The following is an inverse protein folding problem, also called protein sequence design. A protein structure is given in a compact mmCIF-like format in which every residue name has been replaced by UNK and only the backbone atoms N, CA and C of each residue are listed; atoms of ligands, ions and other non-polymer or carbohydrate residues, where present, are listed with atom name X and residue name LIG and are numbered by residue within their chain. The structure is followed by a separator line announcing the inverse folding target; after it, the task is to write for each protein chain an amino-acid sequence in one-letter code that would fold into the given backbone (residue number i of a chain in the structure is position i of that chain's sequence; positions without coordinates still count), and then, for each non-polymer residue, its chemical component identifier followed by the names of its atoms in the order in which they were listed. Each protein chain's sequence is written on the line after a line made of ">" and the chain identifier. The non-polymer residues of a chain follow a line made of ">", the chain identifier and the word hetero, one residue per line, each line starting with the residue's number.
data_IF_073384532950
#
_entry.id   IF_073384532950
#
_cell.length_a   1.000
_cell.length_b   1.000
_cell.length_c   1.000
_cell.angle_alpha   90.00
_cell.angle_beta   90.00
_cell.angle_gamma   90.00
#
_symmetry.space_group_name_H-M   'P 1'
#
loop_
_entity.id
_entity.type
_entity.pdbx_description
1 polymer ?
#
# COMPACT_ATOMS: atom_id res chain seq x y z
N UNK A 1 29.79 35.45 -5.85
CA UNK A 1 30.47 34.74 -5.45
C UNK A 1 29.48 34.46 -3.91
N UNK A 2 28.67 35.44 -3.39
CA UNK A 2 28.02 34.28 -2.37
C UNK A 2 26.93 33.71 -2.89
N UNK A 3 25.79 33.76 -4.13
CA UNK A 3 25.46 32.37 -4.37
C UNK A 3 26.15 30.86 -4.44
N UNK A 4 27.34 31.40 -5.08
CA UNK A 4 28.07 29.54 -5.09
C UNK A 4 28.30 29.32 -3.51
N UNK A 5 28.69 29.76 -2.84
CA UNK A 5 28.88 29.90 -0.96
C UNK A 5 27.60 28.94 -0.82
N UNK A 6 26.32 29.45 -1.00
CA UNK A 6 24.85 29.15 -0.59
C UNK A 6 24.63 27.87 -1.26
N UNK A 7 24.85 27.72 -2.42
CA UNK A 7 24.50 26.76 -3.29
C UNK A 7 25.59 25.51 -2.80
N UNK A 8 26.75 25.85 -2.55
CA UNK A 8 27.89 24.61 -2.08
C UNK A 8 27.53 24.40 -0.78
N UNK A 9 26.61 25.43 0.04
CA UNK A 9 26.32 24.63 1.68
C UNK A 9 25.32 23.72 1.63
N UNK A 10 24.21 24.19 0.44
CA UNK A 10 23.12 23.71 0.61
C UNK A 10 23.22 22.04 -0.24
N UNK A 11 24.68 22.04 -1.06
CA UNK A 11 24.53 20.90 -1.77
C UNK A 11 24.82 19.95 -0.47
N UNK A 12 26.28 20.10 0.25
CA UNK A 12 26.91 19.29 1.24
C UNK A 12 25.53 18.94 2.49
N UNK A 13 24.36 19.87 2.16
CA UNK A 13 23.14 19.38 3.16
C UNK A 13 22.24 18.20 2.46
N UNK A 14 22.04 18.34 1.12
CA UNK A 14 21.40 17.50 0.55
C UNK A 14 22.26 16.63 0.33
N UNK A 15 23.30 16.77 -0.09
CA UNK A 15 24.14 15.13 -0.45
C UNK A 15 24.42 13.93 1.43
N UNK A 16 24.47 14.93 2.41
CA UNK A 16 24.04 13.99 3.69
C UNK A 16 22.69 13.75 3.54
N UNK A 17 21.45 14.48 3.17
CA UNK A 17 20.39 13.99 3.50
C UNK A 17 20.07 12.57 2.53
N UNK A 18 20.36 12.82 0.93
CA UNK A 18 20.72 12.12 -0.03
C UNK A 18 21.51 10.72 0.69
N UNK A 19 22.56 10.65 1.27
CA UNK A 19 23.02 9.60 1.37
C UNK A 19 22.43 8.65 2.83
N UNK A 20 21.86 9.35 3.83
CA UNK A 20 21.19 9.10 5.18
C UNK A 20 20.03 8.36 4.59
N UNK A 21 19.31 8.76 3.12
CA UNK A 21 17.88 8.44 3.14
C UNK A 21 18.18 7.17 2.04
N UNK A 22 19.35 7.03 1.03
CA UNK A 22 19.68 6.35 0.40
C UNK A 22 20.11 4.46 0.92
N UNK A 23 20.61 5.40 2.15
CA UNK A 23 21.19 4.14 2.86
C UNK A 23 19.84 3.11 3.75
N UNK A 24 19.15 4.13 3.80
CA UNK A 24 17.86 3.89 4.58
C UNK A 24 16.68 3.18 3.89
N UNK A 25 16.79 3.25 2.87
CA UNK A 25 16.01 3.01 1.47
C UNK A 25 16.52 1.33 0.82
N UNK A 26 17.94 1.53 1.17
CA UNK A 26 18.82 -0.05 1.06
C UNK A 26 18.40 -0.62 2.24
N UNK A 27 18.72 -0.47 3.37
CA UNK A 27 18.40 -1.38 4.68
C UNK A 27 16.73 -1.76 4.86
N UNK A 28 15.65 -0.72 4.76
CA UNK A 28 14.31 -0.95 4.77
C UNK A 28 13.91 -1.22 3.25
N UNK A 29 14.28 -1.39 2.01
CA UNK A 29 14.07 -1.62 0.86
C UNK A 29 12.26 -1.04 0.81
N UNK A 30 11.55 -0.24 1.23
CA UNK A 30 10.87 0.62 1.26
C UNK A 30 10.73 1.20 -0.16
N UNK A 31 9.78 0.89 -1.25
CA UNK A 31 9.30 1.38 -2.30
C UNK A 31 9.26 2.79 -2.39
N UNK A 32 8.69 3.44 -1.74
CA UNK A 32 8.37 5.34 -1.57
C UNK A 32 9.40 5.96 -0.87
N UNK A 33 10.59 4.89 0.01
CA UNK A 33 11.79 5.72 0.14
C UNK A 33 12.99 5.36 -1.10
N UNK A 34 12.74 4.46 -1.51
CA UNK A 34 13.59 4.39 -2.84
C UNK A 34 12.66 5.77 -4.25
N UNK A 35 11.63 5.73 -4.53
CA UNK A 35 11.30 6.87 -4.97
C UNK A 35 11.90 8.07 -4.68
N UNK A 36 11.98 8.42 -3.22
CA UNK A 36 12.01 9.94 -2.21
C UNK A 36 13.87 9.67 -2.56
N UNK A 37 14.35 8.63 -2.74
CA UNK A 37 15.82 8.88 -3.20
C UNK A 37 16.56 9.19 -4.56
N UNK A 38 15.58 9.08 -5.34
CA UNK A 38 15.86 9.01 -6.83
C UNK A 38 15.52 11.12 -6.64
N UNK A 39 14.65 11.09 -6.10
CA UNK A 39 14.21 12.94 -5.67
C UNK A 39 15.64 13.70 -5.12
N UNK A 40 16.45 12.86 -3.99
CA UNK A 40 16.94 13.29 -3.26
C UNK A 40 18.21 13.32 -4.09
N UNK A 41 18.34 12.81 -4.61
CA UNK A 41 19.66 12.71 -5.92
C UNK A 41 19.78 13.68 -7.09
N UNK A 42 18.56 13.70 -7.80
CA UNK A 42 17.65 14.53 -8.37
C UNK A 42 18.22 16.34 -8.28
N UNK A 43 17.71 16.91 -6.50
CA UNK A 43 17.70 17.85 -6.34
C UNK A 43 19.62 18.31 -5.54
N UNK A 44 20.04 16.77 -5.05
CA UNK A 44 21.63 17.46 -4.99
C UNK A 44 22.08 17.48 -6.16
N UNK A 45 22.30 16.39 -7.16
CA UNK A 45 22.90 16.71 -8.50
C UNK A 45 22.65 18.24 -9.12
N UNK A 46 21.35 18.57 -9.07
CA UNK A 46 21.09 20.55 -9.16
C UNK A 46 21.53 21.34 -8.58
N UNK A 47 21.67 21.33 -7.00
CA UNK A 47 22.36 21.91 -6.31
C UNK A 47 24.07 22.18 -5.98
N UNK A 48 24.13 21.13 -6.84
CA UNK A 48 25.75 20.76 -7.18
C UNK A 48 26.50 21.36 -8.52
N UNK A 49 25.37 21.46 -9.63
CA UNK A 49 25.76 21.66 -11.11
C UNK A 49 25.27 23.60 -10.77
N UNK A 50 24.32 23.91 -9.83
CA UNK A 50 24.43 25.44 -9.67
C UNK A 50 25.51 25.84 -9.08
N UNK A 51 25.81 25.10 -7.46
CA UNK A 51 27.35 25.76 -7.13
C UNK A 51 28.51 26.10 -8.09
N UNK A 52 28.83 24.57 -9.00
CA UNK A 52 29.76 24.77 -9.83
C UNK A 52 29.39 25.84 -10.71
N UNK A 53 28.12 25.92 -11.45
CA UNK A 53 27.61 27.21 -12.51
C UNK A 53 27.84 28.33 -11.69
N UNK A 54 27.92 29.11 -10.71
CA UNK A 54 28.52 30.30 -10.11
C UNK A 54 29.41 30.47 -9.62
N UNK A 55 30.42 29.36 -9.83
CA UNK A 55 31.65 29.63 -9.50
C UNK A 55 32.48 30.17 -10.75
N UNK A 56 32.05 28.88 -12.22
CA UNK A 56 32.85 28.89 -13.56
C UNK A 56 31.98 29.01 -14.27
N UNK A 57 30.57 29.36 -14.38
CA UNK A 57 29.65 29.63 -15.56
C UNK A 57 28.98 27.99 -15.88
N UNK A 58 27.95 28.23 -16.39
CA UNK A 58 27.17 27.55 -16.24
C UNK A 58 26.98 27.52 -18.01
N UNK A 59 27.04 25.97 -18.55
CA UNK A 59 27.59 25.31 -19.97
C UNK A 59 25.74 24.62 -20.07
N UNK A 60 25.73 23.86 -21.15
CA UNK A 60 24.91 23.10 -21.46
C UNK A 60 24.23 21.88 -20.67
N UNK A 61 25.40 21.30 -20.71
CA UNK A 61 25.41 19.73 -19.57
C UNK A 61 24.81 20.31 -18.15
N UNK A 62 25.36 21.72 -17.28
CA UNK A 62 25.00 21.70 -16.12
C UNK A 62 23.72 22.42 -16.43
N UNK A 63 23.36 23.12 -17.22
CA UNK A 63 22.37 23.96 -16.89
C UNK A 63 20.92 22.36 -17.12
N UNK A 64 21.16 21.11 -18.23
CA UNK A 64 20.28 20.12 -18.75
C UNK A 64 20.36 19.48 -17.16
N UNK A 65 21.54 19.20 -16.57
CA UNK A 65 21.45 18.01 -15.14
C UNK A 65 20.32 18.81 -14.28
N UNK A 66 20.97 20.27 -14.11
CA UNK A 66 19.93 21.30 -12.82
C UNK A 66 18.94 21.38 -13.04
N UNK A 67 17.96 21.06 -14.53
CA UNK A 67 16.61 21.16 -14.93
C UNK A 67 16.08 19.72 -14.63
N UNK A 68 17.05 18.67 -15.07
CA UNK A 68 16.61 17.18 -15.24
C UNK A 68 16.27 16.75 -13.60
N UNK A 69 16.92 17.41 -13.08
CA UNK A 69 17.14 16.80 -11.35
C UNK A 69 15.88 17.66 -10.39
N UNK A 70 16.44 18.44 -10.80
CA UNK A 70 15.38 19.40 -9.77
C UNK A 70 13.77 19.79 -10.44
N UNK A 71 13.57 19.63 -11.87
CA UNK A 71 12.54 20.46 -12.48
C UNK A 71 11.74 19.10 -12.98
N UNK A 72 12.37 17.80 -13.31
CA UNK A 72 11.83 16.98 -13.97
C UNK A 72 11.47 15.76 -12.81
N UNK A 73 13.05 15.19 -12.63
CA UNK A 73 13.32 13.83 -11.45
C UNK A 73 12.46 14.23 -9.83
N UNK A 74 12.99 15.48 -9.64
CA UNK A 74 12.82 15.64 -8.33
C UNK A 74 11.16 15.69 -8.17
N UNK A 75 10.01 16.63 -8.52
CA UNK A 75 8.91 16.56 -8.27
C UNK A 75 8.14 15.10 -9.21
N UNK A 76 8.29 14.27 -9.90
CA UNK A 76 7.73 13.35 -10.88
C UNK A 76 8.09 12.30 -9.36
N UNK A 77 9.53 11.89 -9.19
CA UNK A 77 9.73 10.72 -8.25
C UNK A 77 9.28 10.95 -6.58
N UNK A 78 9.07 12.63 -5.88
CA UNK A 78 8.32 13.20 -4.93
C UNK A 78 6.73 12.58 -4.60
N UNK A 79 6.23 12.91 -5.91
CA UNK A 79 4.66 12.35 -6.11
C UNK A 79 4.52 10.87 -6.33
N UNK A 80 5.56 9.92 -7.19
CA UNK A 80 5.37 8.92 -7.12
C UNK A 80 5.65 8.07 -5.48
N UNK A 81 7.02 8.67 -4.65
CA UNK A 81 6.73 8.18 -3.28
C UNK A 81 5.66 8.76 -2.24
N UNK A 82 4.86 9.72 -2.70
CA UNK A 82 3.60 10.41 -1.56
C UNK A 82 2.58 9.24 -2.30
N UNK A 83 2.35 8.97 -3.63
CA UNK A 83 1.56 8.06 -4.30
C UNK A 83 1.27 6.92 -3.12
N UNK A 84 2.89 6.34 -3.31
CA UNK A 84 3.44 5.11 -2.60
C UNK A 84 2.87 4.34 -1.36
N UNK A 85 2.68 5.79 -0.93
CA UNK A 85 2.74 5.89 0.93
C UNK A 85 1.36 5.77 0.88
N UNK A 86 0.65 6.23 0.48
CA UNK A 86 -0.76 6.61 0.91
C UNK A 86 -1.67 5.77 -0.25
N UNK A 87 -1.55 5.38 -0.99
CA UNK A 87 -2.25 4.36 -2.01
C UNK A 87 -2.51 3.20 -1.62
N UNK A 88 -3.75 2.74 -1.16
CA UNK A 88 -4.50 1.63 -0.21
C UNK A 88 -4.67 0.27 -1.68
N UNK A 89 -4.43 1.22 -2.68
CA UNK A 89 -5.31 -0.07 -4.42
C UNK A 89 -3.74 -0.22 -4.85
N UNK A 90 -3.73 -1.48 -5.12
CA UNK A 90 -2.21 -2.16 -5.88
C UNK A 90 -2.56 -1.63 -7.39
N UNK A 91 -3.49 -1.23 -8.09
CA UNK A 91 -3.86 -0.93 -9.14
C UNK A 91 -3.47 0.46 -10.40
N UNK A 92 -3.49 1.34 -8.50
CA UNK A 92 -3.06 2.93 -8.24
C UNK A 92 -1.34 2.60 -8.22
N UNK A 93 -1.09 1.96 -7.38
CA UNK A 93 0.50 1.89 -7.18
C UNK A 93 1.45 1.77 -8.69
N UNK A 94 0.70 0.54 -8.74
CA UNK A 94 1.42 0.22 -10.20
C UNK A 94 1.26 1.29 -11.34
N UNK A 95 -0.20 1.64 -11.42
CA UNK A 95 -0.15 2.59 -12.64
C UNK A 95 0.72 4.35 -12.34
N UNK A 96 1.00 4.66 -10.87
CA UNK A 96 1.66 5.65 -10.73
C UNK A 96 2.82 5.05 -10.58
N UNK A 97 3.58 4.00 -10.91
CA UNK A 97 4.94 3.81 -11.10
C UNK A 97 5.08 3.61 -12.67
N UNK A 98 4.13 2.84 -13.40
CA UNK A 98 4.32 2.95 -15.03
C UNK A 98 4.40 4.14 -15.77
N UNK A 99 3.66 5.01 -15.06
CA UNK A 99 3.64 6.68 -15.32
C UNK A 99 4.93 7.25 -15.40
N UNK A 100 4.91 6.96 -13.72
CA UNK A 100 6.03 7.75 -13.24
C UNK A 100 7.71 7.14 -14.51
N UNK A 101 7.77 5.96 -14.39
CA UNK A 101 9.20 5.46 -15.41
C UNK A 101 8.67 5.69 -16.91
N UNK A 102 7.55 6.11 -17.32
CA UNK A 102 7.69 6.17 -18.78
C UNK A 102 8.01 7.80 -19.14
N UNK A 103 7.07 8.16 -18.51
CA UNK A 103 7.39 9.72 -18.57
C UNK A 103 8.42 10.31 -18.18
N UNK A 104 9.34 9.76 -16.99
CA UNK A 104 10.43 10.72 -16.23
C UNK A 104 11.35 9.90 -18.07
N UNK A 105 11.48 9.26 -18.75
CA UNK A 105 12.26 8.57 -19.92
C UNK A 105 11.99 9.32 -21.03
N UNK A 106 10.40 9.70 -21.86
CA UNK A 106 10.34 10.40 -22.68
C UNK A 106 11.06 11.66 -22.33
N UNK A 107 10.54 12.02 -21.21
CA UNK A 107 10.77 13.65 -21.06
C UNK A 107 12.55 13.82 -21.06
N UNK A 108 12.96 12.93 -19.74
CA UNK A 108 14.92 12.94 -20.02
C UNK A 108 15.08 12.77 -21.46
N UNK A 109 15.19 12.14 -22.72
CA UNK A 109 15.21 11.98 -24.03
C UNK A 109 14.98 13.09 -24.38
N UNK A 110 13.66 13.92 -24.39
CA UNK A 110 13.05 15.01 -25.07
C UNK A 110 13.96 16.32 -24.47
N UNK A 111 14.30 16.37 -22.92
CA UNK A 111 15.04 17.25 -22.59
C UNK A 111 16.69 17.16 -22.79
N UNK A 112 17.24 16.24 -22.94
CA UNK A 112 18.38 15.96 -23.86
C UNK A 112 18.79 16.13 -24.93
N UNK A 113 17.93 15.66 -25.64
CA UNK A 113 18.12 15.93 -27.17
C UNK A 113 17.43 17.46 -27.94
N UNK A 114 16.68 17.61 -27.24
CA UNK A 114 15.87 19.30 -27.59
C UNK A 114 17.01 20.41 -27.51
N UNK A 115 17.74 21.68 -28.81
CA UNK A 115 18.67 22.34 -29.03
C UNK A 115 18.22 23.41 -28.10
N UNK A 116 19.36 24.04 -27.49
CA UNK A 116 19.06 24.94 -26.46
C UNK A 116 19.59 26.14 -26.84
N UNK A 117 19.12 27.37 -26.83
CA UNK A 117 19.22 28.79 -27.00
C UNK A 117 19.86 29.62 -26.18
N UNK A 118 19.77 30.77 -26.83
CA UNK A 118 20.89 31.77 -25.62
C UNK A 118 22.15 31.31 -25.41
N UNK A 119 22.99 31.89 -24.49
CA UNK A 119 24.03 32.31 -23.88
C UNK A 119 23.92 31.57 -22.23
N UNK A 120 24.82 30.77 -22.06
CA UNK A 120 24.86 30.47 -20.66
C UNK A 120 25.98 31.35 -19.86
N UNK A 121 25.76 31.94 -18.62
CA UNK A 121 26.73 33.07 -18.12
C UNK A 121 26.85 32.72 -16.27
N UNK A 122 27.24 33.37 -15.54
CA UNK A 122 27.65 32.78 -14.25
C UNK A 122 26.28 33.12 -13.38
N UNK A 123 24.90 33.78 -13.98
CA UNK A 123 23.78 33.77 -13.51
C UNK A 123 23.02 32.65 -13.67
N UNK A 124 21.86 32.44 -12.40
CA UNK A 124 21.18 31.60 -12.69
C UNK A 124 20.22 31.23 -14.15
N UNK A 125 20.76 30.08 -14.98
CA UNK A 125 19.98 30.41 -16.11
C UNK A 125 18.33 29.74 -15.88
N UNK A 126 17.51 30.96 -16.97
CA UNK A 126 16.35 30.79 -17.34
C UNK A 126 15.38 30.00 -18.14
N UNK A 127 14.92 28.64 -17.89
CA UNK A 127 14.26 27.77 -18.06
C UNK A 127 13.81 28.52 -19.77
N UNK A 128 12.78 29.15 -19.64
CA UNK A 128 11.89 29.95 -20.87
C UNK A 128 12.96 31.02 -21.38
N UNK A 129 14.13 31.16 -21.59
CA UNK A 129 15.03 31.56 -21.77
C UNK A 129 15.98 30.96 -22.78
N UNK A 130 15.54 29.48 -22.68
CA UNK A 130 17.07 28.44 -22.96
C UNK A 130 16.66 27.26 -23.51
N UNK A 131 15.04 26.78 -23.04
CA UNK A 131 14.94 25.67 -23.52
C UNK A 131 13.53 26.29 -24.94
N UNK A 132 13.15 25.06 -25.79
CA UNK A 132 12.10 25.02 -26.79
C UNK A 132 10.33 25.34 -25.72
N UNK A 133 9.40 25.09 -26.55
CA UNK A 133 8.22 25.17 -25.78
C UNK A 133 7.74 23.65 -25.68
N UNK A 134 8.34 22.59 -26.03
CA UNK A 134 8.25 21.25 -26.30
C UNK A 134 8.86 20.81 -24.64
N UNK A 135 10.34 21.07 -24.06
CA UNK A 135 11.08 20.43 -22.80
C UNK A 135 9.98 21.68 -21.56
N UNK A 136 9.64 22.72 -22.03
CA UNK A 136 9.25 23.59 -21.00
C UNK A 136 7.61 22.90 -21.03
N UNK A 137 6.98 22.16 -21.80
CA UNK A 137 5.45 21.44 -21.59
C UNK A 137 5.54 20.37 -20.82
N UNK A 138 6.93 19.57 -21.02
CA UNK A 138 7.09 18.40 -20.19
C UNK A 138 7.72 18.93 -18.91
N UNK A 139 7.81 19.84 -18.74
CA UNK A 139 8.45 20.49 -16.95
C UNK A 139 7.53 21.07 -16.32
N UNK A 140 6.78 21.70 -17.23
CA UNK A 140 5.21 21.73 -16.57
C UNK A 140 3.77 21.02 -16.50
N UNK A 141 3.94 19.87 -17.56
CA UNK A 141 3.19 18.69 -16.98
C UNK A 141 3.61 17.89 -15.81
N UNK A 142 5.05 17.58 -15.43
CA UNK A 142 5.91 17.00 -14.95
C UNK A 142 5.25 17.86 -13.22
N UNK A 143 5.28 19.25 -12.83
CA UNK A 143 4.91 20.12 -11.87
C UNK A 143 3.28 19.85 -12.03
N UNK A 144 2.47 20.16 -13.02
CA UNK A 144 1.37 19.89 -12.29
C UNK A 144 0.93 18.53 -12.31
N UNK A 145 1.20 17.05 -12.83
CA UNK A 145 1.05 16.07 -12.27
C UNK A 145 1.50 15.85 -10.84
N UNK A 146 2.65 16.48 -9.85
CA UNK A 146 3.48 16.38 -9.37
C UNK A 146 2.06 16.51 -8.02
N UNK A 147 1.98 18.35 -8.64
CA UNK A 147 0.86 19.03 -7.51
C UNK A 147 -0.16 18.44 -7.24
N UNK A 148 -1.02 17.98 -8.11
CA UNK A 148 -2.64 17.42 -7.94
C UNK A 148 -2.33 16.01 -7.24
N UNK A 149 -0.95 15.30 -7.59
CA UNK A 149 -0.80 14.03 -6.52
C UNK A 149 -0.53 14.62 -5.09
N UNK A 150 0.22 15.11 -4.86
CA UNK A 150 0.74 15.96 -3.62
C UNK A 150 -0.19 16.29 -2.73
N UNK A 151 -1.18 17.18 -3.12
CA UNK A 151 -2.72 17.69 -3.22
C UNK A 151 -3.70 16.64 -2.48
N UNK A 152 -3.39 15.42 -3.73
CA UNK A 152 -4.44 14.57 -3.43
C UNK A 152 -4.17 14.03 -2.27
N UNK A 153 -2.96 13.13 -2.06
CA UNK A 153 -2.69 12.38 -1.36
C UNK A 153 -2.92 13.06 -0.24
N UNK A 154 -2.54 14.68 0.56
CA UNK A 154 -2.45 15.36 1.45
C UNK A 154 -4.17 15.31 1.88
N UNK A 155 -5.02 15.97 0.81
CA UNK A 155 -6.21 15.59 1.54
C UNK A 155 -7.35 14.09 1.81
N UNK A 156 -6.17 13.24 0.83
CA UNK A 156 -7.03 11.89 1.38
C UNK A 156 -6.98 11.30 3.20
N UNK A 157 -4.98 12.07 3.43
CA UNK A 157 -4.20 11.66 4.63
C UNK A 157 -5.40 12.58 5.38
N UNK A 158 -5.35 13.91 5.38
CA UNK A 158 -6.32 14.76 5.95
C UNK A 158 -7.78 14.02 6.15
N UNK A 159 -8.81 13.35 5.64
CA UNK A 159 -10.04 13.46 5.35
C UNK A 159 -10.03 12.05 6.32
N UNK A 160 -9.14 11.06 5.78
CA UNK A 160 -9.03 10.03 6.93
C UNK A 160 -8.71 9.69 8.09
N UNK A 161 -8.03 11.15 8.46
CA UNK A 161 -7.52 11.23 9.69
C UNK A 161 -8.60 11.86 10.90
N UNK A 162 -9.33 12.71 10.04
CA UNK A 162 -10.73 13.80 10.49
C UNK A 162 -11.77 12.51 10.92
N UNK A 163 -11.75 11.08 10.18
CA UNK A 163 -13.05 9.84 10.61
C UNK A 163 -11.90 8.77 11.55
N UNK A 164 -10.88 9.39 12.46
CA UNK A 164 -10.09 9.17 13.42
C UNK A 164 -9.32 7.27 13.30
N UNK A 165 -9.02 7.65 11.48
CA UNK A 165 -8.24 6.51 11.49
C UNK A 165 -6.54 7.15 12.25
N UNK A 166 -5.96 6.01 13.18
CA UNK A 166 -5.42 6.31 13.80
C UNK A 166 -3.41 6.45 12.97
N UNK A 167 -3.40 5.43 11.94
CA UNK A 167 -2.13 5.76 10.96
C UNK A 167 -2.72 6.80 9.86
N UNK A 168 -3.89 7.01 9.36
CA UNK A 168 -4.02 8.47 9.11
C UNK A 168 -3.53 9.79 9.80
N UNK A 169 -3.46 9.71 10.95
CA UNK A 169 -3.31 10.80 11.85
C UNK A 169 -1.73 10.53 12.13
N UNK A 170 -1.12 9.63 12.55
CA UNK A 170 0.38 9.78 12.70
C UNK A 170 1.07 9.81 11.08
N UNK A 171 0.37 9.94 9.85
CA UNK A 171 0.98 10.20 8.97
C UNK A 171 0.28 11.82 8.54
N UNK A 172 0.07 12.47 9.24
CA UNK A 172 -0.53 14.22 8.03
C UNK A 172 0.64 14.62 8.48
N UNK A 173 1.66 14.53 9.71
CA UNK A 173 2.66 15.61 9.63
C UNK A 173 3.86 15.68 8.79
N UNK A 174 4.36 14.11 8.35
CA UNK A 174 5.28 13.29 7.35
C UNK A 174 4.28 14.04 6.16
N UNK A 175 3.10 13.80 5.45
CA UNK A 175 2.59 14.03 4.56
C UNK A 175 2.83 15.28 4.41
N UNK A 176 2.50 16.22 5.36
CA UNK A 176 2.41 17.87 5.05
C UNK A 176 4.08 18.49 5.08
N UNK A 177 4.64 18.01 5.84
CA UNK A 177 6.19 18.15 5.07
C UNK A 177 6.67 18.20 3.92
N UNK A 178 6.57 16.67 3.13
CA UNK A 178 6.87 16.30 1.83
C UNK A 178 5.74 17.33 0.94
N UNK A 179 4.87 17.64 1.22
CA UNK A 179 4.20 18.33 0.00
C UNK A 179 4.55 19.70 0.46
N UNK A 180 4.87 19.98 1.20
CA UNK A 180 5.74 21.33 1.36
C UNK A 180 7.01 21.76 0.44
N UNK A 181 7.76 20.59 0.52
CA UNK A 181 8.80 19.96 0.03
C UNK A 181 8.57 20.45 -1.63
N UNK A 182 7.75 19.66 -2.14
CA UNK A 182 6.88 19.47 -3.48
C UNK A 182 6.45 20.80 -3.89
N UNK A 183 6.04 22.18 -3.02
CA UNK A 183 5.68 23.47 -3.38
C UNK A 183 7.21 24.38 -3.17
N UNK A 184 8.43 23.92 -2.56
CA UNK A 184 9.44 24.60 -2.39
C UNK A 184 10.55 24.26 -3.91
N UNK A 185 10.33 23.00 -4.07
CA UNK A 185 10.88 22.28 -5.51
C UNK A 185 10.20 23.23 -6.60
N UNK A 186 9.04 23.16 -6.90
CA UNK A 186 8.42 23.29 -8.49
C UNK A 186 8.64 25.05 -7.67
N UNK A 187 8.50 26.12 -7.05
CA UNK A 187 8.80 27.23 -6.79
C UNK A 187 10.20 27.70 -6.74
N UNK A 188 11.14 26.88 -6.40
CA UNK A 188 12.49 27.10 -6.85
C UNK A 188 13.06 26.61 -8.37
N UNK A 189 12.39 25.83 -9.20
CA UNK A 189 12.90 25.61 -10.40
C UNK A 189 12.17 26.52 -11.97
N UNK A 190 11.24 26.96 -11.37
CA UNK A 190 10.08 27.86 -12.40
C UNK A 190 10.66 29.27 -12.86
N UNK A 191 11.86 29.59 -12.06
CA UNK A 191 12.70 30.88 -12.84
C UNK A 191 11.65 32.14 -12.33
N UNK A 192 11.03 31.73 -10.63
CA UNK A 192 10.43 33.12 -10.30
C UNK A 192 10.87 33.65 -9.68
N UNK A 193 12.00 32.90 -8.34
CA UNK A 193 12.84 33.24 -7.75
C UNK A 193 14.02 33.60 -7.95
N UNK A 194 14.58 35.09 -7.73
CA UNK A 194 16.10 35.16 -7.39
C UNK A 194 17.05 34.15 -6.81
N UNK A 195 18.42 33.45 -7.75
CA UNK A 195 19.40 33.06 -7.37
C UNK A 195 19.08 32.24 -5.95
N UNK A 196 19.58 33.13 -4.57
CA UNK A 196 19.77 32.40 -3.34
C UNK A 196 18.40 32.33 -2.86
N UNK A 197 17.30 32.61 -3.12
CA UNK A 197 15.97 31.97 -3.02
C UNK A 197 15.81 30.55 -3.34
N UNK A 198 15.89 30.62 -4.33
CA UNK A 198 15.84 29.14 -5.35
C UNK A 198 16.53 27.99 -4.77
N UNK A 199 18.17 28.53 -4.71
CA UNK A 199 18.91 27.36 -3.72
C UNK A 199 18.23 27.35 -2.39
N UNK A 200 18.18 28.13 -1.85
CA UNK A 200 17.64 27.99 -0.32
C UNK A 200 16.12 26.79 -0.24
N UNK A 201 15.31 27.57 -1.23
CA UNK A 201 14.03 26.43 -1.25
C UNK A 201 14.43 24.92 -1.93
N UNK A 202 15.35 24.71 -2.81
CA UNK A 202 15.62 23.32 -3.15
C UNK A 202 16.61 22.78 -1.85
N UNK A 203 17.40 23.16 -1.37
CA UNK A 203 17.86 22.93 -0.03
C UNK A 203 17.13 22.59 1.23
N UNK A 204 16.10 23.54 0.87
CA UNK A 204 15.08 23.30 2.39
C UNK A 204 14.28 22.02 1.73
N UNK A 205 13.81 21.93 0.26
CA UNK A 205 12.95 20.95 0.15
C UNK A 205 13.94 19.43 -0.12
N UNK A 206 14.95 19.04 -0.32
CA UNK A 206 15.78 18.20 -0.01
C UNK A 206 15.84 17.97 1.25
N UNK A 207 15.63 18.74 2.80
CA UNK A 207 15.76 18.92 4.00
C UNK A 207 14.51 18.16 4.48
N UNK A 208 13.09 18.81 3.98
CA UNK A 208 12.05 18.62 4.58
C UNK A 208 11.50 17.23 3.56
N UNK A 209 11.98 16.69 2.48
CA UNK A 209 11.82 15.38 2.40
C UNK A 209 12.50 14.21 3.10
N UNK A 210 14.10 14.25 3.46
CA UNK A 210 14.70 13.43 4.41
C UNK A 210 13.99 13.25 5.80
N UNK A 211 13.66 14.60 6.00
CA UNK A 211 13.17 14.64 7.64
C UNK A 211 11.65 14.05 7.77
N UNK A 212 10.71 14.17 6.44
CA UNK A 212 9.53 14.01 6.34
C UNK A 212 9.55 11.92 6.22
N UNK A 213 10.78 11.67 5.24
CA UNK A 213 10.24 10.30 5.11
C UNK A 213 11.52 9.44 6.11
N UNK A 214 11.75 9.97 7.58
CA UNK A 214 12.38 9.70 8.43
C UNK A 214 11.19 9.31 9.62
N UNK A 215 10.54 9.98 9.39
CA UNK A 215 8.76 10.45 10.75
C UNK A 215 7.71 9.28 10.07
N UNK A 216 8.49 8.28 8.36
CA UNK A 216 7.19 7.57 7.90
C UNK A 216 8.16 6.19 7.96
N UNK A 217 8.61 6.17 8.90
CA UNK A 217 9.25 4.92 9.12
C UNK A 217 8.33 3.72 10.28
N UNK A 218 8.27 2.76 9.90
CA UNK A 218 7.69 2.28 11.71
C UNK A 218 8.47 1.89 12.45
N UNK A 219 8.25 2.49 13.81
CA UNK A 219 9.27 2.41 14.81
C UNK A 219 8.93 0.97 15.27
N UNK A 220 9.54 0.04 14.90
CA UNK A 220 9.33 -1.39 16.05
C UNK A 220 10.41 -1.42 17.34
N UNK A 221 9.20 -1.21 18.43
CA UNK A 221 9.44 -1.65 19.49
C UNK A 221 10.58 -2.65 19.85
N UNK A 222 11.78 -2.38 19.32
CA UNK A 222 12.92 -3.43 19.82
C UNK A 222 12.70 -4.16 20.94
N UNK A 223 12.26 -4.84 21.16
CA UNK A 223 11.99 -5.67 23.07
C UNK A 223 13.74 -5.58 23.15
N UNK A 224 13.76 -5.05 24.32
CA UNK A 224 15.10 -4.60 25.22
C UNK A 224 14.92 -5.89 26.03
N UNK A 225 15.61 -7.20 25.57
CA UNK A 225 15.46 -8.18 26.30
C UNK A 225 16.84 -9.66 25.97
N UNK A 226 17.03 -9.45 24.98
CA UNK A 226 17.98 -10.64 24.29
C UNK A 226 19.20 -10.14 23.29
N UNK A 227 20.58 -9.42 24.46
CA UNK A 227 21.43 -9.36 24.31
C UNK A 227 22.80 -10.48 24.73
N UNK A 228 22.36 -11.65 24.64
CA UNK A 228 23.33 -13.04 24.90
C UNK A 228 23.06 -13.73 23.91
N UNK A 229 24.10 -14.14 22.88
CA UNK A 229 24.44 -15.02 21.43
C UNK A 229 23.45 -15.25 20.13
N UNK A 230 23.91 -14.29 19.86
CA UNK A 230 24.00 -14.65 18.02
C UNK A 230 24.17 -13.71 16.84
N UNK A 231 24.76 -12.44 17.11
CA UNK A 231 24.65 -11.94 16.00
C UNK A 231 25.41 -12.68 14.26
N UNK A 232 24.56 -12.78 13.76
CA UNK A 232 24.89 -13.56 12.60
C UNK A 232 23.27 -13.31 11.12
N UNK A 233 22.43 -12.98 12.03
CA UNK A 233 21.27 -12.50 11.33
C UNK A 233 20.04 -11.54 11.45
N UNK A 234 20.89 -10.69 10.82
CA UNK A 234 19.77 -9.13 10.93
C UNK A 234 20.10 -8.36 9.88
N UNK A 235 19.11 -8.99 8.35
CA UNK A 235 19.18 -8.40 7.30
C UNK A 235 17.73 -9.44 6.58
N UNK A 236 16.77 -9.30 7.13
CA UNK A 236 15.43 -9.41 6.34
C UNK A 236 14.68 -8.22 6.03
N UNK A 237 14.48 -7.79 4.34
CA UNK A 237 14.77 -6.44 4.16
C UNK A 237 13.09 -6.27 3.52
N UNK A 238 12.28 -5.05 4.54
CA UNK A 238 10.85 -5.13 4.13
C UNK A 238 10.77 -4.50 2.77
N UNK A 239 10.82 -4.67 1.73
CA UNK A 239 10.68 -4.33 0.47
C UNK A 239 9.30 -3.87 0.11
N UNK A 240 8.72 -2.84 -0.03
CA UNK A 240 6.96 -2.58 -0.27
C UNK A 240 6.63 -2.99 -1.44
N UNK A 241 7.02 -4.12 -1.67
CA UNK A 241 6.42 -5.17 -2.60
C UNK A 241 6.76 -6.37 -1.41
N UNK A 242 6.30 -7.47 -1.48
CA UNK A 242 6.74 -8.77 -1.17
C UNK A 242 6.19 -9.43 -2.76
N UNK A 243 6.99 -9.50 -3.73
CA UNK A 243 7.17 -10.36 -4.88
C UNK A 243 8.45 -10.70 -5.29
N UNK A 244 8.86 -12.33 -5.02
CA UNK A 244 9.31 -13.63 -5.51
C UNK A 244 10.39 -13.13 -6.70
N UNK A 245 11.78 -13.31 -5.61
CA UNK A 245 13.11 -13.17 -6.52
C UNK A 245 13.17 -14.80 -7.03
N UNK A 246 12.79 -14.55 -8.51
CA UNK A 246 13.80 -16.23 -9.07
C UNK A 246 15.39 -15.90 -9.04
N UNK A 247 15.83 -17.02 -8.63
CA UNK A 247 17.31 -16.90 -8.85
C UNK A 247 17.55 -17.12 -10.01
N UNK A 248 18.10 -16.36 -10.78
CA UNK A 248 18.87 -16.57 -12.06
C UNK A 248 20.50 -16.88 -11.56
N UNK A 249 20.42 -17.41 -13.02
CA UNK A 249 21.83 -18.70 -12.70
C UNK A 249 23.04 -18.13 -13.14
N UNK A 250 24.03 -17.40 -12.05
CA UNK A 250 25.11 -16.84 -12.10
C UNK A 250 25.75 -17.09 -11.08
N UNK A 251 26.65 -18.60 -10.57
CA UNK A 251 27.28 -18.81 -9.78
C UNK A 251 27.08 -19.95 -9.72
N UNK A 252 27.52 -21.28 -10.30
CA UNK A 252 27.34 -22.63 -10.31
C UNK A 252 29.36 -23.00 -9.76
N UNK A 253 29.93 -22.95 -8.67
CA UNK A 253 31.10 -23.98 -8.81
C UNK A 253 31.61 -24.91 -10.15
N UNK A 254 32.43 -24.51 -10.42
CA UNK A 254 32.90 -25.75 -11.64
C UNK A 254 33.69 -26.88 -10.99
N UNK A 255 32.81 -28.21 -11.50
CA UNK A 255 33.92 -29.20 -11.26
C UNK A 255 32.52 -30.43 -11.36
N UNK A 256 32.24 -30.57 -12.59
CA UNK A 256 31.82 -32.08 -12.75
C UNK A 256 31.63 -32.06 -14.63
N UNK A 257 31.80 -33.21 -14.97
CA UNK A 257 32.34 -33.55 -16.53
C UNK A 257 30.74 -33.43 -17.59
N UNK A 258 30.82 -33.00 -18.47
CA UNK A 258 29.54 -33.08 -19.22
C UNK A 258 28.99 -34.62 -19.47
N UNK A 259 27.68 -34.79 -19.42
CA UNK A 259 26.66 -36.08 -19.32
C UNK A 259 25.79 -35.48 -20.60
N UNK A 260 26.24 -36.16 -21.98
CA UNK A 260 25.45 -36.39 -23.04
C UNK A 260 24.26 -36.16 -23.04
N UNK A 261 23.41 -35.74 -24.21
CA UNK A 261 22.05 -35.14 -24.01
C UNK A 261 21.20 -35.92 -24.69
N UNK A 262 20.45 -36.49 -23.36
CA UNK A 262 18.99 -37.53 -23.78
C UNK A 262 18.14 -37.08 -24.75
N UNK A 263 17.23 -37.11 -25.71
CA UNK A 263 16.14 -36.79 -26.37
C UNK A 263 14.94 -36.96 -25.26
N UNK A 264 14.21 -35.27 -25.32
CA UNK A 264 12.78 -35.33 -24.96
C UNK A 264 11.83 -36.22 -25.48
N UNK A 265 10.86 -36.81 -24.79
CA UNK A 265 9.34 -37.69 -25.66
C UNK A 265 8.85 -36.50 -25.87
N UNK A 266 8.27 -37.24 -27.42
CA UNK A 266 7.32 -36.41 -27.58
C UNK A 266 6.08 -36.13 -27.10
N UNK A 267 4.99 -34.82 -26.90
CA UNK A 267 4.10 -34.51 -26.41
C UNK A 267 2.53 -35.19 -27.30
N UNK A 268 2.15 -36.40 -26.19
CA UNK A 268 0.86 -36.37 -27.16
C UNK A 268 0.06 -35.16 -27.74
N UNK A 269 -0.80 -35.08 -28.74
CA UNK A 269 -1.33 -34.53 -29.41
C UNK A 269 -2.58 -33.43 -28.71
N UNK A 270 -2.53 -32.31 -29.19
CA UNK A 270 -3.39 -31.52 -28.74
C UNK A 270 -5.01 -31.65 -28.43
N UNK A 271 -5.49 -31.86 -27.25
CA UNK A 271 -6.57 -31.90 -26.71
C UNK A 271 -7.39 -30.02 -25.93
N UNK A 272 -7.28 -29.18 -26.90
CA UNK A 272 -8.31 -28.06 -27.30
C UNK A 272 -8.36 -27.32 -26.01
N UNK A 273 -7.31 -25.90 -26.29
CA UNK A 273 -6.76 -25.28 -25.14
C UNK A 273 -8.92 -24.80 -25.18
N UNK A 274 -9.30 -24.75 -24.03
CA UNK A 274 -10.77 -23.93 -23.40
C UNK A 274 -9.94 -22.87 -23.35
N UNK A 275 -10.54 -21.94 -23.51
CA UNK A 275 -10.84 -20.65 -23.32
C UNK A 275 -11.77 -20.23 -22.28
N UNK A 276 -11.19 -19.82 -21.73
CA UNK A 276 -12.17 -19.45 -20.34
C UNK A 276 -13.16 -18.29 -20.94
N UNK A 277 -14.55 -18.46 -21.02
CA UNK A 277 -15.27 -17.74 -21.52
C UNK A 277 -16.06 -17.72 -20.48
N UNK A 278 -17.02 -16.33 -19.44
CA UNK A 278 -17.59 -16.44 -18.75
C UNK A 278 -18.93 -16.25 -19.40
N UNK A 279 -19.65 -17.49 -18.42
CA UNK A 279 -21.40 -17.18 -19.03
C UNK A 279 -21.37 -16.04 -19.26
N UNK A 280 -22.39 -15.55 -19.85
CA UNK A 280 -23.14 -14.40 -19.91
C UNK A 280 -24.22 -14.49 -19.26
N UNK A 281 -24.47 -13.07 -18.78
CA UNK A 281 -25.48 -12.57 -17.46
C UNK A 281 -26.70 -13.54 -18.22
N UNK A 282 -27.32 -14.06 -17.68
CA UNK A 282 -29.01 -14.85 -18.13
C UNK A 282 -29.72 -13.60 -18.05
N UNK A 283 -30.92 -13.30 -19.02
CA UNK A 283 -31.81 -12.03 -19.28
C UNK A 283 -32.53 -12.74 -18.35
N UNK A 284 -32.61 -11.18 -17.33
CA UNK A 284 -33.90 -11.00 -15.99
C UNK A 284 -34.99 -12.09 -16.37
N UNK A 285 -34.66 -13.32 -15.33
CA UNK A 285 -35.69 -13.98 -15.19
C UNK A 285 -36.91 -12.91 -13.73
N UNK A 286 -37.91 -12.73 -14.67
CA UNK A 286 -38.85 -11.79 -13.83
C UNK A 286 -39.46 -12.65 -12.49
N UNK A 287 -39.23 -12.47 -11.45
CA UNK A 287 -39.47 -12.63 -10.00
C UNK A 287 -40.96 -12.74 -9.85
N UNK A 288 -41.03 -14.55 -9.85
CA UNK A 288 -42.62 -14.54 -10.03
C UNK A 288 -42.81 -14.68 -8.36
N UNK A 289 -43.54 -13.74 -8.35
CA UNK A 289 -44.27 -14.39 -6.41
C UNK A 289 -45.71 -15.25 -7.09
N UNK A 290 -45.66 -16.22 -6.05
CA UNK A 290 -47.11 -16.85 -6.07
C UNK A 290 -48.02 -16.22 -5.72
N UNK A 291 -49.32 -15.67 -6.91
CA UNK A 291 -50.31 -15.46 -6.15
C UNK A 291 -50.93 -15.48 -5.41
N UNK A 292 -51.77 -14.60 -4.52
CA UNK A 292 -52.69 -14.85 -3.47
C UNK A 292 -54.00 -15.79 -3.98
N UNK A 293 -54.64 -16.71 -2.85
CA UNK A 293 -55.91 -17.15 -3.02
C UNK A 293 -57.40 -16.35 -3.46
N UNK A 294 -57.84 -16.88 -4.23
CA UNK A 294 -59.04 -16.38 -4.80
C UNK A 294 -59.89 -16.25 -3.15
N UNK A 295 -61.10 -15.03 -2.68
CA UNK A 295 -61.52 -15.15 -1.97
C UNK A 295 -62.77 -14.72 -2.84
N UNK A 296 -63.58 -14.98 -2.92
CA UNK A 296 -65.31 -15.33 -3.62
C UNK A 296 -65.74 -13.79 -2.86
N UNK A 297 -67.01 -13.09 -3.95
CA UNK A 297 -67.54 -11.54 -4.28
C UNK A 297 -68.81 -11.35 -3.49
N UNK A 298 -68.70 -10.34 -2.63
CA UNK A 298 -69.83 -9.10 -2.85
C UNK A 298 -70.07 -8.08 -1.78
N UNK A 299 -70.85 -7.31 -2.01
CA UNK A 299 -71.30 -6.52 -3.54
C UNK A 299 -71.11 -4.85 -3.07
N UNK A 300 -71.45 -4.48 -4.27
CA UNK A 300 -71.98 -3.00 -4.46
C UNK A 300 -71.69 -1.69 -3.33
N UNK A 301 -71.37 -0.86 -4.28
CA UNK A 301 -71.14 1.06 -4.23
C UNK A 301 -70.93 1.42 -3.25
N UNK A 302 -69.95 2.51 -4.16
CA UNK A 302 -70.29 4.41 -3.54
C UNK A 302 -69.34 4.55 -4.68
N UNK A 303 -69.98 6.29 -5.14
CA UNK A 303 -70.11 7.12 -6.09
C UNK A 303 -68.72 7.94 -6.02
N UNK A 304 -67.93 8.31 -7.55
CA UNK A 304 -66.83 8.58 -7.40
C UNK A 304 -67.15 10.30 -8.09
N UNK A 305 -68.00 10.81 -7.28
CA UNK A 305 -67.34 13.00 -7.53
C UNK A 305 -67.52 13.87 -6.35
N UNK A 306 -66.84 12.89 -5.67
CA UNK A 306 -66.82 13.67 -4.26
C UNK A 306 -64.93 14.89 -4.57
N UNK A 307 -64.87 15.41 -5.08
CA UNK A 307 -63.32 16.59 -4.60
C UNK A 307 -62.55 16.11 -5.68
N UNK A 308 -61.80 17.31 -6.44
CA UNK A 308 -61.90 18.72 -6.95
C UNK A 308 -60.57 19.37 -7.02
N UNK A 309 -60.17 18.86 -8.26
CA UNK A 309 -58.80 19.84 -8.26
C UNK A 309 -57.64 20.57 -7.97
N UNK A 310 -56.35 19.97 -8.74
CA UNK A 310 -55.32 20.81 -9.04
C UNK A 310 -54.24 21.23 -7.95
N UNK A 311 -52.87 21.74 -8.70
CA UNK A 311 -51.70 20.34 -8.59
C UNK A 311 -50.33 21.34 -8.17
N UNK A 312 -49.32 20.56 -8.63
CA UNK A 312 -47.86 20.97 -8.15
C UNK A 312 -46.83 21.11 -7.01
N UNK A 313 -45.47 20.45 -7.21
CA UNK A 313 -44.94 20.55 -5.96
C UNK A 313 -43.81 22.19 -6.15
N UNK A 314 -43.15 22.01 -5.30
CA UNK A 314 -41.68 21.82 -5.04
C UNK A 314 -40.76 21.58 -4.23
N UNK A 315 -39.24 21.50 -4.26
CA UNK A 315 -38.48 20.97 -3.17
C UNK A 315 -37.71 21.97 -2.54
N UNK A 316 -36.92 21.68 -1.74
CA UNK A 316 -35.98 22.13 -0.86
C UNK A 316 -35.41 23.15 0.42
N UNK A 317 -34.56 22.29 1.00
CA UNK A 317 -33.61 22.43 2.31
C UNK A 317 -33.69 23.87 2.90
N UNK A 318 -33.24 23.59 4.35
CA UNK A 318 -32.81 24.68 4.84
C UNK A 318 -32.55 24.01 6.53
N UNK A 319 -31.44 24.44 7.11
CA UNK A 319 -31.22 23.57 8.90
C UNK A 319 -31.56 24.36 9.75
N UNK A 320 -30.90 24.85 11.05
CA UNK A 320 -30.83 23.53 11.85
C UNK A 320 -30.90 24.16 13.01
N UNK A 321 -31.07 23.00 14.24
CA UNK A 321 -30.69 23.15 15.76
C UNK A 321 -30.70 21.82 16.39
N UNK A 322 -29.70 22.12 17.09
CA UNK A 322 -29.55 20.81 18.53
C UNK A 322 -29.78 21.56 19.75
N UNK A 323 -30.75 20.44 20.62
CA UNK A 323 -30.53 20.23 21.50
C UNK A 323 -30.17 18.69 22.26
N UNK A 324 -29.26 18.07 23.12
CA UNK A 324 -28.95 16.83 23.96
C UNK A 324 -29.94 16.46 24.47
N UNK A 325 -29.55 14.70 24.72
CA UNK A 325 -30.88 13.95 24.78
C UNK A 325 -31.12 13.91 26.16
N UNK A 326 -32.28 13.26 27.04
CA UNK A 326 -32.01 13.57 28.51
C UNK A 326 -32.42 11.99 28.74
N UNK A 327 -31.76 10.99 29.29
CA UNK A 327 -32.33 9.47 30.39
C UNK A 327 -33.31 10.06 31.29
N UNK A 328 -34.43 9.03 31.38
CA UNK A 328 -34.31 8.26 32.62
C UNK A 328 -34.91 6.68 32.36
N UNK A 329 -34.53 5.84 33.31
CA UNK A 329 -34.70 4.76 33.09
C UNK A 329 -35.80 4.29 33.85
N UNK A 330 -35.99 3.00 34.35
CA UNK A 330 -37.01 2.31 35.37
C UNK A 330 -37.88 1.41 34.84
N UNK A 331 -37.12 0.08 34.91
CA UNK A 331 -38.09 -1.13 34.53
C UNK A 331 -39.76 -1.29 34.87
N UNK A 332 -40.22 -2.05 33.91
CA UNK A 332 -41.20 -2.86 34.71
C UNK A 332 -41.68 -4.30 33.74
N UNK A 333 -41.25 -5.45 34.59
CA UNK A 333 -40.98 -6.77 34.16
C UNK A 333 -43.19 -7.29 33.71
N UNK A 334 -42.98 -8.36 32.77
CA UNK A 334 -44.43 -8.73 32.80
C UNK A 334 -44.45 -9.87 31.87
N UNK A 335 -44.67 -11.27 31.98
CA UNK A 335 -44.02 -12.21 31.42
C UNK A 335 -44.60 -12.87 30.18
N UNK A 336 -44.10 -13.02 29.60
CA UNK A 336 -44.03 -14.71 28.23
C UNK A 336 -43.63 -15.08 27.31
N UNK A 337 -42.48 -16.28 27.03
CA UNK A 337 -41.24 -16.11 26.66
C UNK A 337 -41.67 -16.35 24.74
N UNK A 338 -41.04 -15.53 24.39
CA UNK A 338 -40.74 -15.86 22.76
C UNK A 338 -39.13 -16.07 22.89
N UNK A 339 -38.21 -16.91 22.11
CA UNK A 339 -37.54 -18.07 22.05
C UNK A 339 -36.62 -16.50 21.54
N UNK A 340 -35.65 -15.82 22.10
CA UNK A 340 -34.27 -15.06 21.80
C UNK A 340 -33.32 -16.20 21.21
N UNK A 341 -32.80 -15.55 20.43
CA UNK A 341 -31.43 -17.08 19.36
C UNK A 341 -30.89 -16.98 20.94
N UNK A 342 -30.36 -18.21 20.93
CA UNK A 342 -29.45 -18.67 22.19
C UNK A 342 -27.87 -18.76 20.87
N UNK A 343 -27.68 -17.69 20.45
CA UNK A 343 -26.75 -17.35 19.48
C UNK A 343 -25.59 -17.30 20.88
N UNK A 344 -24.55 -18.29 21.60
CA UNK A 344 -23.51 -18.32 22.56
C UNK A 344 -22.38 -17.19 21.89
N UNK A 345 -22.56 -16.30 21.51
CA UNK A 345 -21.28 -15.65 20.65
C UNK A 345 -19.97 -15.35 21.87
N UNK A 346 -18.94 -15.53 20.77
CA UNK A 346 -17.29 -15.46 21.61
C UNK A 346 -17.02 -13.74 21.64
N UNK A 347 -17.67 -12.84 22.22
CA UNK A 347 -17.52 -11.57 21.78
C UNK A 347 -15.94 -10.78 21.89
N UNK A 348 -15.04 -12.08 22.63
CA UNK A 348 -13.68 -11.59 22.09
C UNK A 348 -12.88 -12.38 21.63
N UNK A 349 -13.59 -13.34 20.71
CA UNK A 349 -13.16 -14.15 20.08
C UNK A 349 -11.80 -13.50 18.72
N UNK A 350 -11.06 -13.77 18.76
CA UNK A 350 -9.62 -13.07 17.76
C UNK A 350 -9.29 -14.65 16.78
N UNK A 351 -8.94 -14.25 15.53
CA UNK A 351 -8.80 -15.23 14.48
C UNK A 351 -7.19 -14.63 13.49
N UNK A 352 -6.66 -15.62 13.22
CA UNK A 352 -5.62 -15.70 11.89
C UNK A 352 -5.64 -16.23 10.76
N UNK A 353 -5.91 -15.24 9.10
CA UNK A 353 -5.42 -16.25 8.31
C UNK A 353 -3.84 -16.27 7.64
N UNK A 354 -3.02 -17.23 7.48
CA UNK A 354 -2.19 -17.57 7.19
C UNK A 354 -2.05 -18.01 5.56
N UNK A 355 -1.60 -17.75 4.31
CA UNK A 355 -1.49 -18.01 3.70
C UNK A 355 -0.15 -18.43 3.34
N UNK A 356 0.27 -19.51 3.14
CA UNK A 356 1.53 -20.07 2.32
C UNK A 356 1.49 -20.54 0.89
N UNK A 357 2.58 -19.80 0.13
CA UNK A 357 3.01 -20.13 -1.28
C UNK A 357 3.94 -20.94 -0.70
N UNK A 358 3.85 -22.41 -1.62
CA UNK A 358 4.86 -23.46 -0.96
C UNK A 358 6.14 -23.73 -2.76
N UNK A 359 7.00 -24.22 -2.44
CA UNK A 359 7.72 -24.60 -3.21
C UNK A 359 7.49 -25.80 -4.43
N UNK A 360 7.54 -25.26 -5.87
CA UNK A 360 6.85 -26.53 -6.87
C UNK A 360 8.05 -27.79 -6.17
N UNK A 361 7.56 -28.56 -5.81
CA UNK A 361 7.59 -30.44 -5.42
C UNK A 361 8.02 -30.27 -4.14
N UNK A 362 7.31 -29.54 -2.96
CA UNK A 362 7.56 -29.48 -1.57
C UNK A 362 6.10 -29.44 -1.24
N UNK A 363 4.93 -29.51 -1.76
CA UNK A 363 3.49 -29.37 -1.21
C UNK A 363 3.47 -30.39 -0.29
N UNK A 364 3.92 -32.31 -0.45
CA UNK A 364 3.60 -33.09 0.45
C UNK A 364 4.52 -33.23 1.58
N UNK A 365 5.64 -32.79 1.19
CA UNK A 365 6.67 -32.84 2.71
C UNK A 365 5.91 -31.36 3.77
N UNK A 366 5.29 -30.45 3.25
CA UNK A 366 4.60 -29.32 3.72
C UNK A 366 3.15 -29.99 4.54
N UNK A 367 2.71 -30.83 3.65
CA UNK A 367 1.00 -31.20 4.46
C UNK A 367 1.54 -32.13 5.48
N UNK A 368 2.88 -32.85 5.42
CA UNK A 368 2.83 -33.80 6.24
C UNK A 368 3.27 -32.96 7.78
N UNK A 369 4.21 -31.71 7.87
CA UNK A 369 4.13 -30.72 8.28
C UNK A 369 2.78 -30.38 9.77
N UNK A 370 2.37 -29.91 8.57
CA UNK A 370 0.94 -29.36 8.52
C UNK A 370 0.05 -30.29 9.58
N UNK A 371 0.08 -31.33 9.22
CA UNK A 371 -0.89 -32.64 9.22
C UNK A 371 -0.49 -32.77 10.90
N UNK A 372 0.89 -32.70 11.08
CA UNK A 372 1.79 -33.14 12.36
C UNK A 372 1.21 -31.65 13.33
N UNK A 373 1.40 -30.80 12.75
CA UNK A 373 0.85 -29.34 13.94
C UNK A 373 -0.29 -29.37 13.89
N UNK A 374 -1.32 -29.69 12.91
CA UNK A 374 -2.89 -29.74 13.50
C UNK A 374 -3.17 -30.55 14.56
N UNK A 375 -2.83 -32.21 14.61
CA UNK A 375 -2.88 -32.69 15.23
C UNK A 375 -2.39 -32.52 16.75
N UNK A 376 -1.36 -32.09 16.73
CA UNK A 376 -0.72 -31.19 17.79
C UNK A 376 -1.21 -30.44 19.02
N UNK A 377 -1.74 -29.17 17.83
CA UNK A 377 -2.49 -28.36 18.34
C UNK A 377 -3.76 -29.22 18.93
N UNK A 378 -4.52 -29.52 17.77
CA UNK A 378 -6.16 -30.24 18.67
C UNK A 378 -6.02 -30.77 19.74
N UNK A 379 -4.54 -31.41 20.27
CA UNK A 379 -4.46 -32.19 21.46
C UNK A 379 -4.13 -31.46 22.89
N UNK A 380 -2.84 -30.35 22.24
CA UNK A 380 -2.19 -29.62 23.37
C UNK A 380 -3.33 -27.82 23.52
N UNK A 381 -4.02 -27.79 23.02
CA UNK A 381 -4.77 -26.27 22.47
C UNK A 381 -6.07 -26.33 22.59
N UNK A 382 -6.74 -26.35 23.85
CA UNK A 382 -8.40 -26.65 24.01
C UNK A 382 -9.37 -25.10 23.73
N UNK A 383 -8.36 -24.18 24.31
CA UNK A 383 -8.59 -22.78 23.67
C UNK A 383 -8.53 -22.39 21.79
N UNK A 384 -8.20 -23.16 21.24
CA UNK A 384 -8.07 -22.55 19.94
C UNK A 384 -9.30 -23.77 19.26
N UNK A 385 -10.28 -22.75 18.83
CA UNK A 385 -11.38 -23.29 18.71
C UNK A 385 -11.60 -23.71 16.85
N UNK A 386 -10.96 -23.31 16.13
CA UNK A 386 -10.60 -23.84 14.67
C UNK A 386 -9.15 -23.75 14.33
N UNK A 387 -8.20 -24.83 13.77
CA UNK A 387 -7.31 -24.61 13.66
C UNK A 387 -6.99 -25.46 12.77
N UNK A 388 -7.51 -24.98 11.29
CA UNK A 388 -7.43 -25.95 9.97
C UNK A 388 -6.49 -25.35 8.72
N UNK A 389 -5.81 -26.02 7.83
CA UNK A 389 -5.29 -26.21 7.00
C UNK A 389 -5.85 -26.29 5.51
N UNK A 390 -6.11 -25.33 4.73
CA UNK A 390 -6.97 -25.65 3.32
C UNK A 390 -5.87 -25.95 2.18
N UNK A 391 -5.88 -26.46 1.33
CA UNK A 391 -5.23 -26.90 0.05
C UNK A 391 -6.42 -25.62 -0.74
N UNK A 392 -5.78 -24.69 -1.75
CA UNK A 392 -6.41 -23.99 -2.77
C UNK A 392 -7.27 -24.93 -3.91
N UNK A 393 -8.32 -24.92 -4.53
CA UNK A 393 -8.89 -25.04 -5.34
C UNK A 393 -7.87 -24.47 -6.83
N UNK A 394 -7.37 -25.01 -8.06
CA UNK A 394 -6.78 -24.38 -8.97
C UNK A 394 -5.19 -24.06 -8.55
N UNK A 395 -4.92 -24.15 -6.98
CA UNK A 395 -3.64 -23.46 -7.10
C UNK A 395 -3.05 -24.47 -5.86
N UNK A 396 -2.45 -25.27 -6.48
CA UNK A 396 -1.44 -26.45 -5.94
C UNK A 396 -0.58 -26.11 -4.95
N UNK A 397 0.06 -24.96 -5.11
CA UNK A 397 0.95 -24.69 -4.45
C UNK A 397 0.95 -23.49 -3.68
N UNK A 398 -0.51 -23.43 -2.57
CA UNK A 398 -1.03 -22.42 -1.96
C UNK A 398 -2.11 -23.32 -0.62
N UNK A 399 -0.90 -23.17 0.40
CA UNK A 399 -1.78 -23.58 1.50
C UNK A 399 -2.29 -22.17 2.27
N UNK A 400 -3.99 -22.54 3.26
CA UNK A 400 -4.09 -21.17 3.83
C UNK A 400 -4.58 -21.65 4.99
N UNK A 401 -3.76 -21.69 6.06
CA UNK A 401 -4.36 -21.69 7.44
C UNK A 401 -5.84 -21.12 7.68
N UNK A 402 -6.63 -21.66 8.79
CA UNK A 402 -7.76 -20.89 9.37
C UNK A 402 -7.70 -21.19 10.50
N UNK A 403 -7.55 -19.91 11.43
CA UNK A 403 -7.32 -20.10 12.88
C UNK A 403 -8.32 -19.30 13.59
N UNK A 404 -8.71 -19.82 14.51
CA UNK A 404 -9.99 -19.06 16.01
C UNK A 404 -9.71 -19.74 17.04
N UNK A 405 -9.17 -18.15 17.97
CA UNK A 405 -9.18 -18.64 19.25
C UNK A 405 -10.50 -17.95 19.84
N UNK A 406 -10.30 -18.52 21.38
CA UNK A 406 -11.63 -18.13 22.27
C UNK A 406 -11.34 -16.54 22.42
N UNK A 407 -9.96 -16.21 22.92
CA UNK A 407 -9.76 -14.57 23.30
C UNK A 407 -8.46 -14.39 22.81
N UNK A 408 -7.84 -13.65 23.50
CA UNK A 408 -6.83 -12.89 22.92
C UNK A 408 -5.61 -14.03 23.48
N UNK A 409 -5.71 -14.48 24.70
CA UNK A 409 -4.81 -14.63 25.55
C UNK A 409 -4.62 -16.21 25.07
N UNK A 410 -5.64 -16.73 24.49
CA UNK A 410 -5.58 -17.73 24.03
C UNK A 410 -4.51 -18.01 22.96
N UNK A 411 -4.75 -16.76 21.74
CA UNK A 411 -3.46 -16.54 20.65
C UNK A 411 -2.53 -16.06 21.29
N UNK A 412 -2.08 -15.58 22.50
CA UNK A 412 -0.98 -15.30 22.69
C UNK A 412 -0.13 -16.61 23.17
N UNK A 413 -1.02 -17.62 24.01
CA UNK A 413 -0.66 -18.68 24.30
C UNK A 413 -0.11 -19.76 23.03
N UNK A 414 -0.86 -19.91 22.02
CA UNK A 414 -0.62 -20.35 20.88
C UNK A 414 0.86 -20.10 20.49
N UNK A 415 0.89 -18.29 19.74
CA UNK A 415 2.09 -18.21 20.00
C UNK A 415 3.55 -18.54 20.44
N UNK A 416 3.60 -18.98 21.54
CA UNK A 416 4.38 -19.10 22.82
C UNK A 416 4.91 -20.92 22.34
N UNK A 417 3.96 -21.35 22.02
CA UNK A 417 4.26 -22.97 21.86
C UNK A 417 5.13 -23.32 21.02
N UNK A 418 5.61 -24.40 21.85
CA UNK A 418 7.34 -25.39 20.82
C UNK A 418 7.15 -25.68 19.69
N UNK A 419 5.89 -26.42 19.39
CA UNK A 419 5.14 -27.04 18.32
C UNK A 419 4.72 -26.32 17.26
N UNK A 420 3.84 -24.86 17.27
CA UNK A 420 4.04 -24.00 16.33
C UNK A 420 5.58 -24.09 16.06
N UNK A 421 6.82 -23.26 17.01
CA UNK A 421 7.81 -22.56 16.61
C UNK A 421 8.92 -23.85 15.80
N UNK A 422 8.64 -25.04 16.04
CA UNK A 422 9.05 -26.27 15.58
C UNK A 422 8.80 -25.67 13.90
N UNK A 423 7.18 -26.09 13.39
CA UNK A 423 6.34 -25.77 12.53
C UNK A 423 7.33 -24.66 11.33
N UNK A 424 7.28 -23.28 12.44
CA UNK A 424 7.90 -22.11 12.01
C UNK A 424 9.28 -22.35 11.06
N UNK A 425 9.90 -23.31 12.02
CA UNK A 425 11.48 -23.57 11.72
C UNK A 425 11.65 -24.49 10.87
N UNK A 426 11.03 -25.06 10.45
CA UNK A 426 10.94 -26.41 9.40
C UNK A 426 10.35 -26.32 8.09
N UNK A 427 9.03 -26.03 8.25
CA UNK A 427 8.17 -25.11 7.10
C UNK A 427 9.05 -24.19 6.16
N UNK A 428 10.21 -23.41 6.74
CA UNK A 428 10.70 -22.13 5.74
C UNK A 428 11.64 -22.96 4.38
N UNK A 429 12.35 -23.99 4.87
CA UNK A 429 12.32 -24.71 3.65
C UNK A 429 11.72 -25.43 2.49
N UNK A 430 10.46 -25.00 2.53
CA UNK A 430 9.07 -25.61 1.60
C UNK A 430 8.20 -24.39 1.23
N UNK A 431 8.49 -23.50 1.92
CA UNK A 431 7.56 -21.95 1.81
C UNK A 431 8.79 -21.17 0.72
N UNK A 432 7.78 -20.42 -0.09
CA UNK A 432 7.93 -19.15 -0.76
C UNK A 432 7.91 -18.26 -0.64
N UNK A 433 6.14 -17.98 0.25
CA UNK A 433 5.98 -16.78 0.80
C UNK A 433 4.86 -17.27 1.63
N UNK A 434 4.99 -15.96 2.28
CA UNK A 434 3.73 -16.35 3.43
C UNK A 434 3.21 -14.78 4.08
N UNK A 435 1.78 -14.81 3.87
CA UNK A 435 0.75 -13.84 3.71
C UNK A 435 0.44 -13.84 5.18
N UNK A 436 0.43 -12.85 6.44
CA UNK A 436 -0.48 -13.24 7.71
C UNK A 436 -1.85 -12.15 7.48
N UNK A 437 -3.09 -12.53 8.23
CA UNK A 437 -3.93 -11.47 8.22
C UNK A 437 -4.87 -11.92 9.88
N UNK A 438 -4.91 -10.86 10.36
CA UNK A 438 -5.39 -10.76 12.16
C UNK A 438 -6.90 -10.37 11.96
N UNK A 439 -7.36 -11.35 12.36
CA UNK A 439 -9.35 -11.13 12.11
C UNK A 439 -9.53 -10.77 13.29
N UNK A 440 -11.02 -10.28 13.75
CA UNK A 440 -11.75 -9.93 14.74
C UNK A 440 -12.74 -10.55 14.47
N UNK A 441 -13.26 -11.25 15.29
CA UNK A 441 -14.60 -12.02 15.66
C UNK A 441 -15.69 -11.14 15.39
N UNK A 442 -16.70 -11.21 14.24
CA UNK A 442 -18.03 -10.26 14.11
C UNK A 442 -18.77 -11.81 14.68
N UNK A 443 -20.20 -11.13 14.05
CA UNK A 443 -21.39 -12.44 14.61
C UNK A 443 -20.97 -13.73 13.36
N UNK A 444 -20.85 -14.78 14.70
CA UNK A 444 -20.52 -16.26 13.73
C UNK A 444 -21.45 -17.34 14.86
N UNK A 445 -21.81 -18.28 13.60
CA UNK A 445 -22.29 -19.39 14.47
C UNK A 445 -21.10 -20.43 14.86
N UNK A 446 -20.92 -20.79 15.81
CA UNK A 446 -20.06 -21.84 16.04
C UNK A 446 -20.48 -23.14 16.60
N UNK A 447 -20.13 -23.95 16.71
CA UNK A 447 -19.50 -25.55 17.22
C UNK A 447 -19.91 -24.87 18.40
N UNK A 448 -20.40 -24.70 19.92
CA UNK A 448 -19.81 -25.00 20.84
C UNK A 448 -20.09 -26.38 21.47
N UNK A 449 -19.29 -26.84 22.64
CA UNK A 449 -19.06 -28.21 23.15
C UNK A 449 -20.57 -28.08 23.58
N UNK A 450 -21.41 -29.36 23.35
CA UNK A 450 -22.75 -29.99 23.67
C UNK A 450 -22.74 -29.68 25.36
N UNK A 451 -23.27 -28.84 26.64
CA UNK A 451 -23.23 -28.85 27.63
C UNK A 451 -23.11 -30.48 28.54
N UNK A 452 -21.98 -30.46 29.21
CA UNK A 452 -21.59 -31.98 29.89
C UNK A 452 -23.32 -31.91 31.01
N UNK A 453 -24.05 -33.18 30.56
CA UNK A 453 -24.95 -33.49 31.17
C UNK A 453 -24.39 -34.50 32.12
N UNK A 454 -23.87 -33.45 33.63
CA UNK A 454 -23.65 -34.23 34.84
C UNK A 454 -24.97 -34.78 35.12
N UNK A 455 -24.87 -36.26 34.70
CA UNK A 455 -25.93 -37.01 35.00
C UNK A 455 -25.25 -37.69 36.46
N UNK A 456 -26.66 -37.47 37.34
CA UNK A 456 -26.98 -37.75 38.79
C UNK A 456 -26.17 -38.55 39.56
#
# INVERSE_FOLDING_TARGET
>A
MVDALIALVATFGALAATGLLVQRAYKDRLLYLIAWSFTQVGLTLALLCMAIGFMAGFNGLFFRVMELGAALIGPVWLALGMIELIARYVQVRFGAWLFTISYTVVALVILLVDPLKGSLHKSLPKPSATYDALPLLLIDGAHLVAVIALVGCTGVTAWLASKRDREAGELLIPVALVALAGVLVVSGTRGFLPAPLAIIALGGAAGLVWYGAMRTIPVYEDDEGYDEYGEEYADEPATGYEEQAYPDRAHAPAHAAPAEPVPAPTPPGDQRRGELRFPDPAPAEELRFPDPPALEPAPAAFDPSAFGADPAGPTSVDGPAVPEPALPGGALAGPLGGLGPAGGGLPDGCGQITVYTLLDGRESAFDALAAELVRTVRSAEPDTLVFACHEVVGGPTQRIFYQLFRDENAFAAHRRQPHLQRFLGESRTHVLATNVIELRLGAAKLPLPAPDRQGR
#
